data_IF_118550028108
#
_entry.id   IF_118550028108
#
_cell.length_a   1.000
_cell.length_b   1.000
_cell.length_c   1.000
_cell.angle_alpha   90.00
_cell.angle_beta   90.00
_cell.angle_gamma   90.00
#
_symmetry.space_group_name_H-M   'P 1'
#
loop_
_entity.id
_entity.type
_entity.pdbx_description
1 polymer ?
#
# COMPACT_ATOMS: atom_id res chain seq x y z
N UNK A 1 1.84 -35.65 -17.53
CA UNK A 1 2.56 -34.67 -16.66
C UNK A 1 1.74 -33.82 -16.40
N UNK A 2 1.08 -33.15 -14.98
CA UNK A 2 0.06 -31.93 -14.46
C UNK A 2 1.44 -31.38 -13.99
N UNK A 3 1.69 -30.25 -15.24
CA UNK A 3 2.65 -29.13 -15.03
C UNK A 3 1.76 -28.03 -14.45
N UNK A 4 1.95 -27.58 -12.78
CA UNK A 4 1.56 -27.01 -11.61
C UNK A 4 2.04 -26.05 -12.28
N UNK A 5 1.61 -25.28 -13.11
CA UNK A 5 2.03 -23.45 -13.21
C UNK A 5 2.12 -22.90 -11.35
N UNK A 6 2.99 -23.21 -10.79
CA UNK A 6 3.41 -22.39 -9.88
C UNK A 6 4.15 -21.16 -9.74
N UNK A 7 3.54 -19.80 -9.23
CA UNK A 7 3.66 -18.38 -9.35
C UNK A 7 5.08 -18.26 -8.58
N UNK A 8 5.91 -17.61 -8.99
CA UNK A 8 6.62 -17.27 -8.11
C UNK A 8 6.58 -16.16 -7.43
N UNK A 9 7.28 -16.45 -5.53
CA UNK A 9 7.07 -15.21 -4.58
C UNK A 9 7.92 -13.93 -5.26
N UNK A 10 7.05 -12.94 -5.19
CA UNK A 10 8.10 -11.54 -5.47
C UNK A 10 8.88 -11.05 -4.49
N UNK A 11 8.53 -11.47 -2.82
CA UNK A 11 9.06 -11.34 -2.05
C UNK A 11 9.95 -12.37 -1.69
N UNK A 12 10.38 -13.69 -1.86
CA UNK A 12 11.20 -14.00 -1.66
C UNK A 12 11.87 -15.13 -2.74
N UNK A 13 11.61 -14.79 -3.83
CA UNK A 13 12.13 -15.56 -4.82
C UNK A 13 11.30 -17.11 -5.32
N UNK A 14 11.16 -17.38 -4.25
CA UNK A 14 10.68 -19.25 -4.46
C UNK A 14 9.20 -19.33 -4.86
N UNK A 15 9.27 -20.81 -5.33
CA UNK A 15 7.37 -21.06 -6.07
C UNK A 15 6.77 -20.54 -4.63
N UNK A 16 5.51 -20.25 -4.76
CA UNK A 16 4.56 -19.71 -3.93
C UNK A 16 3.27 -20.99 -4.91
N UNK A 17 2.88 -21.53 -3.14
CA UNK A 17 1.61 -22.31 -4.09
C UNK A 17 0.55 -21.94 -4.25
N UNK A 18 -0.66 -22.55 -4.67
CA UNK A 18 -1.98 -21.47 -4.91
C UNK A 18 -2.65 -20.91 -4.10
N UNK A 19 -2.04 -20.80 -2.97
CA UNK A 19 -2.81 -19.94 -1.70
C UNK A 19 -2.49 -18.71 -1.67
N UNK A 20 -3.21 -17.39 -0.89
CA UNK A 20 -3.46 -16.55 -0.33
C UNK A 20 -1.85 -16.43 0.34
N UNK A 21 -1.02 -16.64 0.46
CA UNK A 21 0.19 -17.01 1.08
C UNK A 21 1.24 -17.79 0.44
N UNK A 22 2.65 -17.16 0.24
CA UNK A 22 3.46 -17.91 0.33
C UNK A 22 4.07 -19.02 1.42
N UNK A 23 3.75 -19.99 0.91
CA UNK A 23 4.25 -21.08 1.80
C UNK A 23 5.51 -21.09 2.20
N UNK A 24 6.75 -20.52 1.79
CA UNK A 24 8.22 -20.70 1.91
C UNK A 24 8.03 -19.21 3.46
N UNK A 25 7.50 -18.18 2.91
CA UNK A 25 8.04 -16.95 3.53
C UNK A 25 6.58 -16.17 4.07
N UNK A 26 5.42 -16.56 3.72
CA UNK A 26 4.37 -16.35 4.64
C UNK A 26 3.81 -14.91 3.58
N UNK A 27 4.87 -14.50 3.05
CA UNK A 27 4.14 -13.33 2.38
C UNK A 27 2.57 -13.33 1.26
N UNK A 28 1.77 -12.33 1.88
CA UNK A 28 0.58 -12.57 0.94
C UNK A 28 0.31 -12.56 -1.18
N UNK A 29 -0.14 -12.84 -1.84
CA UNK A 29 0.13 -13.38 -2.96
C UNK A 29 -1.46 -12.48 -3.50
N UNK A 30 -1.88 -11.89 -2.53
CA UNK A 30 -3.52 -11.51 -2.37
C UNK A 30 -3.08 -9.66 -3.50
N UNK A 31 -3.99 -9.34 -4.21
CA UNK A 31 -3.77 -7.87 -4.92
C UNK A 31 -3.94 -6.82 -3.88
N UNK A 32 -3.02 -5.89 -3.82
CA UNK A 32 -3.37 -4.20 -2.97
C UNK A 32 -3.81 -3.57 -3.44
N UNK A 33 -5.01 -3.37 -2.45
CA UNK A 33 -5.53 -2.33 -2.78
C UNK A 33 -5.14 -0.59 -2.66
N UNK A 34 -5.36 0.22 -3.54
CA UNK A 34 -4.89 1.55 -3.53
C UNK A 34 -5.74 2.15 -2.61
N UNK A 35 -5.21 2.94 -1.49
CA UNK A 35 -5.42 3.89 -0.55
C UNK A 35 -6.19 4.95 -0.77
N UNK A 36 -5.71 5.30 -2.11
CA UNK A 36 -5.98 7.06 -2.94
C UNK A 36 -7.40 6.47 -3.77
N UNK A 37 -7.57 5.39 -4.99
CA UNK A 37 -8.44 4.83 -6.08
C UNK A 37 -9.36 3.80 -5.67
N UNK A 38 -8.77 3.05 -4.50
CA UNK A 38 -9.29 1.96 -4.66
C UNK A 38 -8.70 0.54 -5.68
N UNK A 39 -8.41 0.83 -6.48
CA UNK A 39 -7.68 -0.10 -7.29
C UNK A 39 -7.14 -0.99 -7.07
N UNK A 40 -7.01 -2.59 -7.50
CA UNK A 40 -6.42 -3.66 -6.95
C UNK A 40 -5.52 -3.61 -7.97
N UNK A 41 -3.93 -3.81 -7.28
CA UNK A 41 -2.94 -3.86 -8.30
C UNK A 41 -2.08 -5.21 -7.73
N UNK A 42 -0.52 -5.46 -8.26
CA UNK A 42 -0.30 -6.28 -8.06
C UNK A 42 1.23 -5.89 -6.72
N UNK A 43 1.39 -6.69 -6.15
CA UNK A 43 2.28 -6.55 -4.68
C UNK A 43 3.57 -6.10 -5.34
N UNK A 44 3.84 -6.43 -6.63
CA UNK A 44 5.62 -6.02 -7.14
C UNK A 44 5.42 -4.21 -7.79
N UNK A 45 4.19 -3.52 -7.64
CA UNK A 45 3.96 -2.12 -8.03
C UNK A 45 4.31 -1.31 -7.51
N UNK A 46 5.00 -0.46 -7.56
CA UNK A 46 5.65 0.83 -6.73
C UNK A 46 4.35 1.77 -6.46
N UNK A 47 3.42 2.03 -7.64
CA UNK A 47 2.83 3.12 -8.36
C UNK A 47 1.24 2.67 -8.43
N UNK A 48 0.10 3.19 -8.10
CA UNK A 48 -0.99 2.18 -8.54
C UNK A 48 -0.82 2.25 -10.10
N UNK A 49 -1.60 1.64 -10.94
CA UNK A 49 -1.55 1.75 -12.36
C UNK A 49 -2.44 2.08 -13.05
N UNK A 50 -4.00 2.45 -11.60
CA UNK A 50 -4.83 3.54 -11.94
C UNK A 50 -4.58 5.27 -11.85
N UNK A 51 -4.32 5.43 -10.81
CA UNK A 51 -3.90 6.90 -10.65
C UNK A 51 -2.74 7.29 -10.24
N UNK A 52 -1.62 6.33 -10.55
CA UNK A 52 -0.60 6.86 -9.49
C UNK A 52 0.28 7.16 -8.35
N UNK A 53 -0.86 7.12 -7.67
CA UNK A 53 -0.32 7.27 -6.15
C UNK A 53 0.48 5.86 -5.85
N UNK A 54 1.36 6.36 -4.88
CA UNK A 54 2.48 5.41 -4.46
C UNK A 54 1.78 3.98 -3.77
N UNK A 55 2.37 2.93 -3.91
CA UNK A 55 1.37 2.05 -3.22
C UNK A 55 1.92 1.17 -1.65
N UNK A 56 3.44 1.59 -1.72
CA UNK A 56 4.16 1.06 -0.75
C UNK A 56 5.17 2.63 0.07
N UNK A 57 4.55 3.54 -0.02
CA UNK A 57 4.50 4.60 0.49
C UNK A 57 3.96 4.32 2.00
N UNK A 58 4.81 4.79 3.42
CA UNK A 58 3.82 5.09 3.68
C UNK A 58 2.31 6.12 4.03
N UNK A 59 1.35 5.79 4.31
CA UNK A 59 -0.07 6.48 4.53
C UNK A 59 0.98 7.82 4.97
N UNK A 60 0.61 8.88 4.48
CA UNK A 60 1.13 10.44 4.55
C UNK A 60 0.56 10.66 6.07
N UNK A 61 1.65 10.85 6.77
CA UNK A 61 1.72 11.13 8.43
C UNK A 61 1.51 13.06 8.74
N UNK A 62 0.32 13.34 8.71
CA UNK A 62 0.26 14.40 9.06
C UNK A 62 1.10 14.64 10.23
N UNK A 63 1.86 15.19 10.29
CA UNK A 63 3.39 15.81 11.12
C UNK A 63 2.40 17.27 11.72
N UNK A 64 3.04 17.93 12.23
CA UNK A 64 2.58 19.17 12.76
C UNK A 64 2.39 20.22 11.57
N UNK A 65 0.91 20.34 11.82
CA UNK A 65 0.12 21.78 11.03
C UNK A 65 1.65 22.75 10.38
N UNK A 66 1.77 22.94 9.18
CA UNK A 66 2.84 23.51 8.18
C UNK A 66 2.34 25.14 8.47
N UNK A 67 1.26 25.37 9.03
CA UNK A 67 0.33 26.68 9.02
C UNK A 67 0.47 27.41 10.37
N UNK A 68 0.27 26.44 11.30
CA UNK A 68 -0.04 26.56 13.02
C UNK A 68 0.51 25.71 14.01
N UNK A 69 1.57 24.55 13.58
CA UNK A 69 2.20 23.71 14.44
C UNK A 69 1.60 22.82 15.27
N UNK A 70 0.00 22.86 14.95
CA UNK A 70 -0.65 22.04 15.83
C UNK A 70 -0.34 20.49 15.62
N UNK A 71 -0.08 19.68 16.59
CA UNK A 71 0.43 18.13 16.03
C UNK A 71 -1.14 17.33 15.74
N UNK A 72 -1.34 16.71 14.64
CA UNK A 72 -2.89 16.27 14.01
C UNK A 72 -2.49 15.01 13.92
N UNK A 73 -3.64 14.01 13.57
CA UNK A 73 -3.52 12.58 13.55
C UNK A 73 -3.08 12.04 12.42
N UNK A 74 -2.35 10.82 12.31
CA UNK A 74 -2.29 10.37 10.97
C UNK A 74 -3.52 9.56 10.29
N UNK A 75 -3.60 10.67 9.08
CA UNK A 75 -4.62 10.36 8.08
C UNK A 75 -5.52 11.63 8.03
N UNK A 76 -5.44 12.81 8.82
CA UNK A 76 -5.70 13.97 8.90
C UNK A 76 -6.70 14.82 7.61
N UNK A 77 -7.06 14.79 6.56
CA UNK A 77 -7.20 16.19 5.62
C UNK A 77 -7.56 17.55 5.84
N UNK A 78 -7.70 18.08 7.31
CA UNK A 78 -7.43 19.29 7.21
C UNK A 78 -7.01 18.93 8.81
N UNK A 79 -6.32 20.15 9.49
CA UNK A 79 -5.99 20.43 11.00
C UNK A 79 -7.66 21.04 11.81
N UNK A 80 -7.55 20.27 12.66
CA UNK A 80 -8.59 20.46 13.68
C UNK A 80 -8.22 21.62 14.41
N UNK A 81 -6.66 22.37 14.35
CA UNK A 81 -6.70 23.84 14.99
C UNK A 81 -7.13 25.24 13.95
N UNK A 82 -6.66 25.15 13.24
CA UNK A 82 -6.45 26.23 12.03
C UNK A 82 -7.30 25.85 10.35
N UNK A 83 -7.61 24.54 10.49
CA UNK A 83 -8.49 24.27 8.97
C UNK A 83 -7.53 24.21 7.83
N UNK A 84 -6.33 24.39 7.81
CA UNK A 84 -5.44 24.28 7.07
C UNK A 84 -5.45 23.15 5.87
N UNK A 85 -5.60 22.57 5.11
CA UNK A 85 -5.93 21.72 4.39
C UNK A 85 -4.09 20.96 4.75
N UNK A 86 -4.11 19.59 5.25
CA UNK A 86 -2.78 18.74 5.52
C UNK A 86 -2.51 17.56 4.10
N UNK A 87 -1.58 17.49 3.33
CA UNK A 87 -1.15 16.79 2.42
C UNK A 87 -1.19 15.38 3.07
N UNK A 88 -2.71 14.69 3.05
CA UNK A 88 -2.95 13.48 3.19
C UNK A 88 -2.79 12.42 2.27
#
# INVERSE_FOLDING_TARGET
>A
QIESKTTICPVCGKPAGTGKFCNNCGASMALKECSRCGAKNAQTVKFCNNCGAPLNAPAPTPGKCPSCGAQNAPGTKFCGECGTKLNG
#
